data_IF_342330928159
#
_entry.id   IF_342330928159
#
_cell.length_a   1.000
_cell.length_b   1.000
_cell.length_c   1.000
_cell.angle_alpha   90.00
_cell.angle_beta   90.00
_cell.angle_gamma   90.00
#
_symmetry.space_group_name_H-M   'P 1'
#
loop_
_entity.id
_entity.type
_entity.pdbx_description
1 polymer ?
#
# COMPACT_ATOMS: atom_id res chain seq x y z
N UNK A 1 -2.61 -3.80 -0.08
CA UNK A 1 -3.43 -2.79 -0.92
C UNK A 1 -5.13 -3.22 -0.82
N UNK A 2 -5.44 -4.75 -1.50
CA UNK A 2 -6.88 -4.98 -1.67
C UNK A 2 -7.28 -5.79 -0.35
N UNK A 3 -6.84 -6.25 0.71
CA UNK A 3 -7.28 -6.10 2.01
C UNK A 3 -7.94 -4.85 2.76
N UNK A 4 -6.35 -3.89 2.54
CA UNK A 4 -6.86 -2.79 3.43
C UNK A 4 -8.34 -1.67 2.35
N UNK A 5 -8.29 -1.86 1.04
CA UNK A 5 -9.32 -1.20 0.53
C UNK A 5 -10.79 -1.57 0.74
N UNK A 6 -10.81 -3.31 0.56
CA UNK A 6 -11.64 -4.00 0.91
C UNK A 6 -12.48 -3.88 2.10
N UNK A 7 -11.93 -4.44 2.55
CA UNK A 7 -11.96 -4.93 4.64
C UNK A 7 -11.93 -3.88 5.44
N UNK A 8 -10.95 -3.06 5.00
CA UNK A 8 -10.66 -1.79 6.08
C UNK A 8 -10.74 -0.56 5.84
N UNK A 9 -11.67 -0.57 4.75
CA UNK A 9 -12.45 0.82 4.33
C UNK A 9 -11.84 1.98 4.47
N UNK A 10 -10.30 1.59 4.09
CA UNK A 10 -9.30 2.73 3.17
C UNK A 10 -9.54 3.29 2.01
N UNK A 11 -9.10 4.34 1.84
CA UNK A 11 -9.35 4.85 0.33
C UNK A 11 -8.22 4.03 -0.42
N UNK A 12 -8.05 4.36 -1.98
CA UNK A 12 -7.27 3.88 -2.49
C UNK A 12 -5.62 4.23 -2.31
N UNK A 13 -5.75 5.67 -1.92
CA UNK A 13 -4.35 6.26 -1.48
C UNK A 13 -3.77 5.88 -0.30
N UNK A 14 -4.72 5.57 0.57
CA UNK A 14 -4.37 5.38 1.58
C UNK A 14 -4.20 3.68 2.06
N UNK A 15 -4.76 2.51 0.91
CA UNK A 15 -4.40 1.21 1.25
C UNK A 15 -2.73 1.11 0.21
N UNK A 16 -2.72 2.29 -0.77
CA UNK A 16 -1.38 1.77 -1.35
C UNK A 16 -0.35 2.33 -0.56
N UNK A 17 -0.24 3.67 -0.26
CA UNK A 17 0.46 4.53 0.45
C UNK A 17 1.14 3.82 2.06
N UNK A 18 -0.02 2.70 2.46
CA UNK A 18 0.47 2.27 3.66
C UNK A 18 1.64 1.59 4.22
N UNK A 19 2.52 1.43 4.88
CA UNK A 19 3.39 0.11 5.23
C UNK A 19 2.80 -1.26 5.45
N UNK A 20 3.97 -1.88 4.61
CA UNK A 20 3.53 -3.34 4.17
C UNK A 20 4.36 -4.24 4.98
N UNK A 21 4.38 -5.43 5.04
CA UNK A 21 4.91 -6.88 5.45
C UNK A 21 4.99 -7.70 4.43
N UNK A 22 5.69 -8.56 4.74
CA UNK A 22 5.88 -9.21 3.72
C UNK A 22 6.88 -10.91 4.48
N UNK A 23 6.01 -12.27 4.46
CA UNK A 23 6.90 -13.42 5.04
C UNK A 23 6.80 -14.21 3.34
N UNK A 24 7.68 -15.64 3.17
CA UNK A 24 7.42 -16.26 1.99
C UNK A 24 8.05 -17.54 2.58
N UNK A 25 7.94 -17.83 3.76
CA UNK A 25 8.29 -18.94 4.59
C UNK A 25 9.62 -20.06 4.71
N UNK A 26 10.89 -19.24 3.71
CA UNK A 26 11.83 -19.35 3.56
C UNK A 26 12.78 -17.59 2.97
N UNK A 27 13.77 -17.50 3.58
CA UNK A 27 13.55 -17.76 4.73
C UNK A 27 12.34 -17.40 5.73
N UNK A 28 12.64 -17.91 7.32
CA UNK A 28 11.57 -17.88 8.06
C UNK A 28 11.54 -16.61 8.82
N UNK A 29 11.13 -14.91 8.23
CA UNK A 29 11.44 -14.20 9.02
C UNK A 29 10.18 -12.83 8.19
N UNK A 30 9.83 -12.18 9.06
CA UNK A 30 8.64 -11.03 8.41
C UNK A 30 9.79 -9.66 8.19
N UNK A 31 9.92 -9.36 6.83
CA UNK A 31 10.12 -8.03 6.31
C UNK A 31 9.31 -7.31 6.37
N UNK A 32 9.60 -5.82 7.09
CA UNK A 32 8.62 -5.19 6.89
C UNK A 32 8.95 -3.62 6.90
N UNK A 33 8.14 -2.70 6.53
CA UNK A 33 8.41 -1.46 5.53
C UNK A 33 8.26 -0.32 6.64
N UNK A 34 9.21 0.90 7.00
CA UNK A 34 9.01 2.22 7.31
C UNK A 34 7.79 2.44 7.89
N UNK A 35 7.31 3.00 8.81
CA UNK A 35 5.83 3.11 8.98
C UNK A 35 4.63 2.19 9.50
N UNK A 36 5.21 1.11 9.86
CA UNK A 36 4.57 -0.39 10.37
C UNK A 36 4.05 0.36 11.81
N UNK A 37 2.55 0.34 12.10
CA UNK A 37 2.26 0.41 13.75
C UNK A 37 3.32 -0.16 14.76
N UNK A 38 4.17 0.25 15.69
CA UNK A 38 4.76 -0.49 16.53
C UNK A 38 4.24 -1.65 17.07
N UNK A 39 2.80 -1.41 17.79
CA UNK A 39 2.34 -2.61 18.48
C UNK A 39 1.74 -3.56 17.58
N UNK A 40 1.77 -3.56 16.58
CA UNK A 40 1.85 -4.70 14.62
C UNK A 40 3.34 -5.88 15.32
N UNK A 41 4.50 -4.41 15.52
CA UNK A 41 6.11 -5.21 15.02
C UNK A 41 5.96 -5.87 16.57
N UNK A 42 5.84 -5.60 17.75
CA UNK A 42 5.32 -6.06 19.08
C UNK A 42 4.36 -7.42 19.23
N UNK A 43 3.62 -7.32 18.55
CA UNK A 43 2.66 -8.44 18.54
C UNK A 43 3.71 -9.62 17.56
N UNK A 44 4.06 -9.27 16.51
CA UNK A 44 4.83 -10.21 15.71
C UNK A 44 5.34 -10.94 16.39
N UNK A 45 6.34 -10.39 17.17
CA UNK A 45 7.81 -10.89 17.98
C UNK A 45 7.38 -11.68 19.36
N UNK A 46 6.10 -11.08 19.74
CA UNK A 46 5.46 -11.68 20.66
C UNK A 46 5.11 -13.42 20.47
N UNK A 47 4.58 -13.39 19.40
CA UNK A 47 3.77 -14.96 18.79
C UNK A 47 5.32 -15.64 17.92
N UNK A 48 6.39 -14.99 18.24
CA UNK A 48 7.39 -15.82 17.93
C UNK A 48 8.70 -15.34 17.00
N UNK A 49 7.52 -14.38 15.89
CA UNK A 49 8.65 -13.93 14.37
C UNK A 49 9.64 -13.08 14.65
N UNK A 50 10.38 -13.73 13.74
CA UNK A 50 11.63 -12.52 13.52
C UNK A 50 11.26 -11.57 12.11
N UNK A 51 11.56 -10.51 12.86
CA UNK A 51 10.94 -9.29 12.05
C UNK A 51 12.70 -8.57 11.62
N UNK A 52 12.46 -8.05 10.45
CA UNK A 52 13.50 -7.60 9.66
C UNK A 52 12.98 -6.67 9.49
N UNK A 53 13.81 -5.32 8.99
CA UNK A 53 13.13 -3.77 8.41
C UNK A 53 13.96 -3.92 7.07
N UNK A 54 13.32 -3.99 6.32
CA UNK A 54 14.30 -3.41 4.93
C UNK A 54 14.39 -2.25 4.24
N UNK A 55 15.62 -1.73 3.80
CA UNK A 55 15.65 0.01 3.65
C UNK A 55 15.48 -0.10 2.17
N UNK A 56 15.44 -1.39 1.24
CA UNK A 56 15.10 -1.27 -0.03
C UNK A 56 14.29 -0.78 -0.73
N UNK A 57 13.94 -0.42 -1.77
CA UNK A 57 12.18 -0.22 -2.43
C UNK A 57 11.60 -1.87 -2.20
N UNK A 58 10.00 -1.61 -1.53
CA UNK A 58 8.95 -2.71 -1.75
C UNK A 58 8.75 -3.29 -3.16
N UNK A 59 7.54 -3.88 -2.84
CA UNK A 59 6.34 -3.74 -4.30
C UNK A 59 6.40 -2.29 -4.31
N UNK A 60 5.18 -2.47 -5.82
CA UNK A 60 4.57 -0.83 -6.34
C UNK A 60 3.82 -1.62 -7.20
N UNK A 61 2.74 -0.86 -6.32
CA UNK A 61 1.52 -0.70 -6.68
C UNK A 61 1.00 0.35 -7.29
N UNK A 62 0.37 0.31 -8.79
CA UNK A 62 -0.86 0.87 -9.04
C UNK A 62 -2.33 0.63 -9.41
N UNK A 63 -2.88 1.31 -8.97
CA UNK A 63 -4.74 0.80 -9.02
C UNK A 63 -5.53 1.98 -9.39
N UNK A 64 -6.41 0.85 -9.93
CA UNK A 64 -7.98 2.28 -10.39
C UNK A 64 -9.33 1.37 -9.57
N UNK A 65 -10.18 2.28 -8.56
CA UNK A 65 -10.73 2.01 -7.94
C UNK A 65 -12.28 2.57 -8.17
N UNK A 66 -13.54 1.94 -8.58
CA UNK A 66 -14.57 2.41 -8.95
C UNK A 66 -15.57 3.03 -7.94
N UNK A 67 -15.85 3.72 -7.58
CA UNK A 67 -17.33 4.09 -6.63
C UNK A 67 -18.10 5.40 -7.10
N UNK A 68 -19.34 4.29 -7.59
CA UNK A 68 -20.95 5.44 -8.55
C UNK A 68 -19.64 4.99 -9.87
N UNK A 69 -19.82 6.40 -10.53
CA UNK A 69 -19.60 6.85 -12.07
C UNK A 69 -18.12 7.14 -12.25
N UNK A 70 -17.60 6.97 -10.47
CA UNK A 70 -16.53 8.00 -10.36
C UNK A 70 -15.19 6.96 -10.41
N UNK A 71 -13.82 7.32 -11.17
CA UNK A 71 -12.63 6.37 -11.14
C UNK A 71 -11.98 7.24 -10.19
N UNK A 72 -11.10 6.43 -9.13
CA UNK A 72 -9.91 7.04 -8.34
C UNK A 72 -9.03 5.92 -8.75
N UNK A 73 -7.90 7.12 -9.16
CA UNK A 73 -6.60 6.47 -9.28
C UNK A 73 -5.67 6.31 -8.47
N UNK A 74 -4.62 5.40 -7.65
CA UNK A 74 -3.40 5.84 -7.32
C UNK A 74 -2.24 4.82 -7.58
N UNK A 75 -0.88 5.91 -7.48
CA UNK A 75 -0.21 5.60 -8.47
C UNK A 75 1.25 5.41 -6.42
N UNK A 76 2.28 4.19 -6.73
CA UNK A 76 2.52 4.13 -5.41
C UNK A 76 3.94 5.10 -4.98
N UNK A 77 4.25 5.72 -5.20
CA UNK A 77 5.07 6.89 -4.28
C UNK A 77 6.42 6.41 -4.46
N UNK A 78 6.45 5.26 -4.46
CA UNK A 78 7.87 4.27 -4.01
C UNK A 78 8.09 4.15 -5.30
N UNK A 79 7.91 4.50 -6.47
CA UNK A 79 8.07 4.57 -7.96
C UNK A 79 8.03 6.15 -8.49
N UNK A 80 7.93 7.12 -7.83
CA UNK A 80 7.85 8.63 -8.15
C UNK A 80 7.21 8.32 -9.08
N UNK A 81 5.94 8.44 -9.85
CA UNK A 81 5.34 8.54 -10.80
C UNK A 81 4.06 9.01 -10.45
N UNK A 82 3.69 9.82 -11.49
CA UNK A 82 2.40 10.59 -11.62
C UNK A 82 0.94 9.69 -12.28
N UNK A 83 0.07 10.69 -11.67
CA UNK A 83 -1.27 10.07 -12.39
C UNK A 83 -2.19 10.83 -13.40
N UNK A 84 -2.56 10.31 -14.30
CA UNK A 84 -3.77 11.90 -14.77
C UNK A 84 -4.71 11.36 -15.12
N UNK A 85 -6.09 12.29 -15.19
CA UNK A 85 -7.33 11.83 -15.00
C UNK A 85 -8.03 12.40 -16.10
N UNK A 86 -8.73 12.30 -16.84
CA UNK A 86 -9.79 12.38 -17.94
C UNK A 86 -11.17 12.81 -17.47
N UNK A 87 -11.88 13.83 -17.59
CA UNK A 87 -13.30 13.73 -17.53
C UNK A 87 -14.40 14.12 -18.82
N UNK A 88 -15.17 13.80 -19.33
CA UNK A 88 -15.97 13.89 -20.98
C UNK A 88 -16.15 15.31 -20.87
N UNK A 89 -16.02 16.27 -20.05
CA UNK A 89 -15.71 17.90 -20.12
C UNK A 89 -14.22 18.35 -19.87
N UNK A 90 -13.57 18.18 -21.29
CA UNK A 90 -11.87 18.02 -21.31
C UNK A 90 -11.55 18.87 -20.43
N UNK A 91 -11.23 18.50 -19.27
CA UNK A 91 -10.17 18.99 -18.37
C UNK A 91 -9.28 17.98 -17.11
N UNK A 92 -7.88 17.78 -17.62
CA UNK A 92 -7.09 17.45 -17.24
C UNK A 92 -7.18 17.42 -15.44
N UNK A 93 -7.35 16.55 -15.00
CA UNK A 93 -7.77 17.13 -13.19
C UNK A 93 -5.93 16.00 -13.22
N UNK A 94 -5.23 16.83 -12.76
CA UNK A 94 -4.05 16.00 -12.18
C UNK A 94 -4.02 16.26 -10.69
N UNK A 95 -3.94 14.89 -9.96
CA UNK A 95 -4.13 14.56 -8.69
C UNK A 95 -3.00 13.77 -8.20
#
# INVERSE_FOLDING_TARGET
>A
TIARHLWMNNTIKQAIDAARIHHQLSPMEVSYEYGLPRPVLEGLQRLGHKINRYRDRGSVVCALTKNNDIIYANSDYRKNVDIQGINEINNFLIT
#
